data_IF_047231748854
#
_entry.id   IF_047231748854
#
_cell.length_a   1.000
_cell.length_b   1.000
_cell.length_c   1.000
_cell.angle_alpha   90.00
_cell.angle_beta   90.00
_cell.angle_gamma   90.00
#
_symmetry.space_group_name_H-M   'P 1'
#
loop_
_entity.id
_entity.type
_entity.pdbx_description
1 polymer ?
#
# COMPACT_ATOMS: atom_id res chain seq x y z
N UNK A 1 -5.26 -19.09 10.71
CA UNK A 1 -6.85 -18.91 10.25
C UNK A 1 -7.59 -17.71 10.86
N UNK A 2 -6.76 -16.64 10.18
CA UNK A 2 -7.91 -15.54 10.12
C UNK A 2 -8.58 -14.76 9.27
N UNK A 3 -9.29 -15.53 8.18
CA UNK A 3 -9.41 -14.32 7.19
C UNK A 3 -10.93 -14.41 7.35
N UNK A 4 -10.66 -13.18 7.63
CA UNK A 4 -12.00 -12.28 7.91
C UNK A 4 -12.32 -11.91 6.55
N UNK A 5 -13.63 -12.38 5.72
CA UNK A 5 -13.92 -11.23 4.49
C UNK A 5 -13.19 -9.94 4.47
N UNK A 6 -12.42 -9.99 2.96
CA UNK A 6 -11.66 -8.98 2.41
C UNK A 6 -12.44 -8.23 2.38
N UNK A 7 -12.35 -6.74 2.83
CA UNK A 7 -13.90 -5.82 2.95
C UNK A 7 -13.91 -5.31 1.14
N UNK A 8 -13.04 -5.53 0.31
CA UNK A 8 -14.09 -6.18 -0.91
C UNK A 8 -15.00 -7.17 -1.32
N UNK A 9 -14.85 -8.10 -0.40
CA UNK A 9 -16.46 -9.15 -0.41
C UNK A 9 -17.49 -8.79 0.01
N UNK A 10 -17.35 -7.54 1.00
CA UNK A 10 -17.90 -7.29 2.52
C UNK A 10 -18.71 -6.37 1.49
N UNK A 11 -17.84 -5.61 0.42
CA UNK A 11 -19.08 -4.31 -0.24
C UNK A 11 -19.30 -4.82 -1.42
N UNK A 12 -19.03 -6.08 -1.84
CA UNK A 12 -19.25 -6.49 -3.05
C UNK A 12 -18.63 -5.89 -4.35
N UNK A 13 -17.57 -4.67 -4.03
CA UNK A 13 -16.40 -4.66 -5.08
C UNK A 13 -15.91 -5.38 -6.29
N UNK A 14 -15.55 -6.64 -5.45
CA UNK A 14 -14.85 -7.68 -5.83
C UNK A 14 -15.61 -9.14 -5.53
N UNK A 15 -15.82 -10.02 -6.52
CA UNK A 15 -16.03 -11.04 -6.49
C UNK A 15 -15.16 -11.73 -5.73
N UNK A 16 -15.34 -12.58 -4.89
CA UNK A 16 -14.50 -14.15 -4.10
C UNK A 16 -13.30 -15.03 -4.83
N UNK A 17 -13.93 -15.02 -5.69
CA UNK A 17 -12.84 -15.68 -6.82
C UNK A 17 -11.86 -15.14 -7.83
N UNK A 18 -12.33 -14.27 -7.31
CA UNK A 18 -10.83 -13.29 -7.95
C UNK A 18 -10.13 -12.43 -7.20
N UNK A 19 -10.29 -13.12 -5.92
CA UNK A 19 -9.62 -12.95 -4.52
C UNK A 19 -8.42 -14.13 -4.40
N UNK A 20 -6.99 -14.24 -4.09
CA UNK A 20 -6.28 -14.77 -3.62
C UNK A 20 -5.53 -14.33 -2.37
N UNK A 21 -5.44 -15.18 -1.26
CA UNK A 21 -4.60 -15.07 0.02
C UNK A 21 -3.30 -15.66 0.15
N UNK A 22 -2.41 -14.47 0.50
CA UNK A 22 -0.84 -15.41 0.56
C UNK A 22 -0.57 -15.08 1.68
N UNK A 23 -0.59 -15.94 2.22
CA UNK A 23 -0.07 -15.87 4.12
C UNK A 23 1.67 -15.84 3.93
N UNK A 24 1.95 -15.00 3.84
CA UNK A 24 3.79 -14.68 3.72
C UNK A 24 4.23 -15.09 5.30
N UNK A 25 3.97 -16.13 6.28
CA UNK A 25 4.24 -16.06 7.27
C UNK A 25 5.11 -15.06 8.34
N UNK A 26 5.69 -14.59 8.93
CA UNK A 26 6.08 -13.58 9.65
C UNK A 26 7.57 -12.35 9.15
N UNK A 27 7.75 -12.03 7.69
CA UNK A 27 8.25 -11.34 7.08
C UNK A 27 7.67 -10.47 6.36
N UNK A 28 6.58 -9.78 6.55
CA UNK A 28 5.95 -9.26 4.99
C UNK A 28 6.68 -8.56 4.32
N UNK A 29 7.76 -7.88 4.29
CA UNK A 29 8.88 -7.04 3.86
C UNK A 29 9.30 -7.99 2.96
N UNK A 30 9.72 -9.42 3.45
CA UNK A 30 10.32 -10.17 2.74
C UNK A 30 10.00 -10.52 1.75
N UNK A 31 8.66 -11.05 1.90
CA UNK A 31 7.74 -11.36 0.88
C UNK A 31 7.15 -10.60 -0.40
N UNK A 32 7.10 -9.43 -0.40
CA UNK A 32 7.29 -8.29 -1.16
C UNK A 32 8.38 -7.88 -1.79
N UNK A 33 9.41 -8.20 -1.29
CA UNK A 33 10.73 -7.11 -2.02
C UNK A 33 11.98 -8.34 -2.14
N UNK A 34 12.52 -9.40 -0.99
CA UNK A 34 13.56 -10.09 -1.31
C UNK A 34 13.14 -11.41 -2.03
N UNK A 35 11.90 -12.02 -1.83
CA UNK A 35 11.65 -12.97 -2.46
C UNK A 35 10.33 -12.95 -2.69
N UNK A 36 9.98 -12.53 -3.75
CA UNK A 36 8.69 -12.34 -4.21
C UNK A 36 8.02 -13.09 -4.65
N UNK A 37 8.35 -14.43 -4.75
CA UNK A 37 8.12 -16.18 -5.65
C UNK A 37 6.74 -16.65 -4.94
N UNK A 38 6.55 -16.43 -3.80
CA UNK A 38 4.81 -16.53 -3.26
C UNK A 38 3.97 -15.93 -4.00
N UNK A 39 4.44 -14.50 -4.24
CA UNK A 39 3.25 -13.76 -4.95
C UNK A 39 3.21 -13.91 -6.18
N UNK A 40 4.16 -14.13 -6.87
CA UNK A 40 4.08 -14.54 -8.40
C UNK A 40 3.42 -15.78 -8.86
N UNK A 41 3.24 -16.47 -8.55
CA UNK A 41 2.05 -17.96 -8.49
C UNK A 41 0.70 -17.01 -8.75
N UNK A 42 0.09 -16.82 -7.70
CA UNK A 42 -1.64 -16.50 -7.73
C UNK A 42 -1.77 -15.00 -8.35
N UNK A 43 -0.73 -14.52 -8.28
CA UNK A 43 -0.88 -13.09 -9.52
C UNK A 43 -1.01 -13.78 -11.03
N UNK A 44 -0.25 -14.55 -11.22
CA UNK A 44 -0.32 -15.30 -12.82
C UNK A 44 -1.12 -16.29 -12.61
N UNK A 45 -1.47 -16.78 -11.86
CA UNK A 45 -3.32 -17.74 -12.00
C UNK A 45 -4.06 -17.14 -12.31
N UNK A 46 -4.62 -15.62 -11.67
CA UNK A 46 -5.27 -14.83 -11.24
C UNK A 46 -5.41 -13.76 -13.08
N UNK A 47 -4.43 -13.59 -13.58
CA UNK A 47 -4.25 -13.03 -14.55
C UNK A 47 -4.54 -14.15 -15.82
N UNK A 48 -4.58 -15.47 -15.94
CA UNK A 48 -4.53 -16.27 -16.36
C UNK A 48 -5.94 -16.70 -16.82
N UNK A 49 -6.69 -16.78 -15.34
CA UNK A 49 -8.09 -17.32 -15.41
C UNK A 49 -8.38 -16.26 -16.23
N UNK A 50 -8.68 -15.13 -15.90
CA UNK A 50 -9.33 -13.86 -15.54
C UNK A 50 -8.83 -12.79 -17.19
N UNK A 51 -8.10 -13.11 -17.47
CA UNK A 51 -7.28 -12.05 -18.73
C UNK A 51 -7.28 -10.81 -18.27
N UNK A 52 -6.82 -10.72 -16.58
CA UNK A 52 -6.80 -9.36 -16.09
C UNK A 52 -5.92 -8.24 -17.17
N UNK A 53 -6.92 -7.02 -17.13
CA UNK A 53 -5.90 -5.94 -17.31
C UNK A 53 -5.11 -5.44 -16.39
N UNK A 54 -5.35 -5.58 -15.00
CA UNK A 54 -4.57 -4.83 -13.93
C UNK A 54 -4.68 -5.97 -12.77
N UNK A 55 -3.72 -6.27 -12.04
CA UNK A 55 -3.90 -6.93 -10.72
C UNK A 55 -3.64 -5.83 -9.66
N UNK A 56 -4.35 -5.95 -8.32
CA UNK A 56 -3.74 -5.47 -7.18
C UNK A 56 -2.98 -6.10 -6.28
N UNK A 57 -1.91 -5.96 -5.69
CA UNK A 57 -1.41 -6.76 -4.82
C UNK A 57 -1.36 -6.21 -3.41
N UNK A 58 -2.30 -6.04 -2.60
CA UNK A 58 -1.92 -5.86 -0.68
C UNK A 58 -0.84 -6.66 -0.32
N UNK A 59 0.16 -5.90 0.24
CA UNK A 59 1.23 -6.11 1.38
C UNK A 59 0.45 -5.99 2.48
N UNK A 60 0.70 -7.17 3.47
CA UNK A 60 0.52 -7.48 4.65
C UNK A 60 0.41 -6.55 5.69
N UNK A 61 1.01 -5.08 5.51
CA UNK A 61 0.71 -3.70 6.62
C UNK A 61 2.56 -4.21 6.80
N UNK A 62 3.17 -2.71 6.73
CA UNK A 62 4.51 -3.11 7.68
C UNK A 62 4.81 -1.15 7.98
N UNK A 63 5.98 -1.19 8.15
CA UNK A 63 6.96 0.12 9.01
C UNK A 63 7.15 0.75 7.60
N UNK A 64 7.57 1.95 7.43
CA UNK A 64 8.07 3.09 6.58
C UNK A 64 9.22 2.20 5.91
N UNK A 65 9.74 1.44 6.47
CA UNK A 65 10.74 0.92 5.27
C UNK A 65 10.46 -0.27 4.18
N UNK A 66 9.61 -0.81 4.42
CA UNK A 66 8.84 -1.39 3.41
C UNK A 66 8.38 -0.53 2.14
N UNK A 67 8.97 -1.40 0.92
CA UNK A 67 8.67 -1.41 -0.41
C UNK A 67 8.78 -2.27 -0.94
N UNK A 68 7.67 -2.74 -2.40
CA UNK A 68 7.29 -3.48 -3.14
C UNK A 68 8.80 -3.66 -4.25
N UNK A 69 9.42 -4.72 -4.44
CA UNK A 69 10.44 -4.93 -6.06
C UNK A 69 9.68 -4.61 -6.93
N UNK A 70 10.36 -4.18 -7.47
CA UNK A 70 9.77 -3.44 -8.69
C UNK A 70 10.04 -4.41 -9.90
N UNK A 71 10.43 -5.78 -9.65
CA UNK A 71 9.99 -6.80 -10.22
C UNK A 71 8.56 -8.00 -9.93
N UNK A 72 8.05 -7.42 -8.96
CA UNK A 72 7.04 -7.29 -8.29
C UNK A 72 5.93 -6.41 -9.00
N UNK A 73 5.58 -5.11 -9.03
CA UNK A 73 5.41 -3.90 -9.04
C UNK A 73 5.10 -3.53 -10.18
N UNK A 74 4.74 -2.98 -11.31
CA UNK A 74 5.17 -1.79 -12.26
C UNK A 74 4.94 -0.56 -11.52
N UNK A 75 3.36 -0.67 -10.74
CA UNK A 75 3.21 0.83 -10.16
C UNK A 75 3.32 0.56 -8.51
N UNK A 76 3.03 1.55 -7.47
CA UNK A 76 3.26 1.10 -6.32
C UNK A 76 2.26 2.51 -5.87
N UNK A 77 1.85 2.22 -4.71
CA UNK A 77 1.06 2.74 -4.81
C UNK A 77 1.13 2.70 -2.80
N UNK A 78 1.94 3.88 -2.26
CA UNK A 78 1.96 3.63 -0.60
C UNK A 78 1.30 4.23 0.32
N UNK A 79 0.33 3.63 0.90
CA UNK A 79 -0.64 4.36 1.70
C UNK A 79 -0.15 4.56 2.94
N UNK A 80 -0.03 6.05 3.47
CA UNK A 80 -0.08 6.64 5.24
C UNK A 80 -1.37 6.74 5.78
N UNK A 81 -1.69 7.21 7.00
CA UNK A 81 -2.46 7.97 7.23
C UNK A 81 -2.34 8.96 7.91
N UNK A 82 -3.56 10.16 8.65
CA UNK A 82 -3.55 10.94 9.02
C UNK A 82 -3.22 10.35 10.48
N UNK A 83 -3.96 9.84 10.96
CA UNK A 83 -3.88 9.18 12.60
C UNK A 83 -2.36 8.77 12.88
N UNK A 84 -1.82 8.68 11.92
CA UNK A 84 -0.28 8.49 12.19
C UNK A 84 0.91 9.37 12.67
N UNK A 85 0.05 10.75 12.59
CA UNK A 85 0.54 11.73 13.16
C UNK A 85 1.21 12.56 11.93
N UNK A 86 1.06 13.92 11.90
CA UNK A 86 1.38 14.91 10.87
C UNK A 86 3.22 15.33 10.30
N UNK A 87 3.84 14.19 11.20
CA UNK A 87 5.58 14.19 10.61
C UNK A 87 5.71 12.93 10.34
N UNK A 88 4.96 11.87 9.88
CA UNK A 88 4.54 11.11 8.51
C UNK A 88 5.24 11.14 8.03
N UNK A 89 5.37 12.52 6.91
CA UNK A 89 5.87 12.35 5.48
C UNK A 89 7.46 12.35 5.70
N UNK A 90 7.83 13.59 6.76
CA UNK A 90 9.13 13.88 7.13
C UNK A 90 10.22 12.87 7.46
N UNK A 91 9.42 11.55 7.94
CA UNK A 91 10.30 10.33 8.66
C UNK A 91 10.67 9.60 7.40
N UNK A 92 10.56 9.74 6.15
CA UNK A 92 10.63 9.38 4.78
C UNK A 92 10.73 8.12 4.79
N UNK A 93 11.42 7.09 4.12
CA UNK A 93 11.76 6.00 3.93
C UNK A 93 11.33 5.43 2.63
N UNK A 94 11.69 4.25 1.85
CA UNK A 94 11.27 4.37 0.57
C UNK A 94 10.15 4.13 -0.06
N UNK A 95 8.85 3.56 0.50
CA UNK A 95 7.60 3.95 0.71
C UNK A 95 6.94 5.52 0.26
N UNK A 96 7.35 6.39 0.93
CA UNK A 96 7.09 7.53 1.01
C UNK A 96 8.15 7.92 -0.16
N UNK A 97 9.78 8.32 -0.47
CA UNK A 97 10.21 8.59 -1.19
C UNK A 97 10.38 8.22 -2.50
N UNK A 98 9.63 6.60 -3.20
CA UNK A 98 9.79 6.13 -4.03
C UNK A 98 9.07 5.51 -4.68
N UNK A 99 7.74 5.59 -3.74
CA UNK A 99 6.35 4.99 -4.41
C UNK A 99 6.12 5.74 -5.99
N UNK A 100 5.36 5.27 -6.76
CA UNK A 100 4.85 6.03 -7.74
C UNK A 100 3.57 6.82 -7.80
N UNK A 101 2.73 6.67 -6.45
CA UNK A 101 1.73 7.63 -5.69
C UNK A 101 1.81 7.58 -3.89
N UNK A 102 2.16 8.73 -3.44
CA UNK A 102 1.65 8.63 -1.95
C UNK A 102 0.11 8.71 -1.53
N UNK A 103 -0.68 7.67 -1.08
CA UNK A 103 -2.19 8.94 -0.40
C UNK A 103 -1.75 8.84 0.96
N UNK A 104 -2.26 10.40 1.38
CA UNK A 104 -2.45 10.52 2.99
C UNK A 104 -3.89 10.18 2.92
N UNK A 105 -3.82 9.13 4.10
CA UNK A 105 -5.69 8.73 3.95
C UNK A 105 -6.18 9.35 5.32
N UNK A 106 -7.78 9.29 5.51
CA UNK A 106 -8.57 10.02 6.70
C UNK A 106 -8.32 10.82 7.35
N UNK A 107 -7.99 12.04 6.28
CA UNK A 107 -8.16 13.44 6.53
C UNK A 107 -8.90 13.99 7.60
N UNK A 108 -9.87 13.37 7.70
CA UNK A 108 -11.31 13.61 8.45
C UNK A 108 -11.11 13.54 10.35
N UNK A 109 -9.80 12.65 10.27
CA UNK A 109 -9.21 12.56 11.81
C UNK A 109 -8.26 13.41 11.84
N UNK A 110 -7.97 14.25 11.47
CA UNK A 110 -6.40 15.58 11.55
C UNK A 110 -7.21 15.95 12.91
N UNK A 111 -8.35 16.89 13.13
CA UNK A 111 -8.85 17.60 14.31
C UNK A 111 -8.97 16.12 15.93
N UNK A 112 -8.81 15.13 15.23
CA UNK A 112 -9.32 14.37 16.88
C UNK A 112 -7.56 13.89 16.80
N UNK A 113 -6.50 13.87 16.60
CA UNK A 113 -5.39 13.55 16.81
C UNK A 113 -4.21 15.22 16.36
N UNK A 114 -4.96 15.94 16.22
CA UNK A 114 -3.74 17.38 16.62
C UNK A 114 -3.14 17.30 15.17
N UNK A 115 -3.39 16.94 13.84
CA UNK A 115 -2.35 17.00 12.98
C UNK A 115 -2.42 17.88 11.94
N UNK A 116 -1.55 19.13 11.90
CA UNK A 116 -1.42 19.64 10.84
C UNK A 116 -1.10 19.01 8.88
N UNK A 117 -2.69 18.76 7.99
CA UNK A 117 -2.49 18.71 7.23
C UNK A 117 -1.75 19.31 5.86
N UNK A 118 -1.14 20.94 6.52
CA UNK A 118 -0.65 21.57 5.25
C UNK A 118 0.96 21.38 6.37
N UNK A 119 1.02 20.53 6.99
CA UNK A 119 2.56 20.28 7.65
C UNK A 119 2.98 18.58 6.55
N UNK A 120 1.79 17.94 6.71
CA UNK A 120 1.87 16.50 5.65
C UNK A 120 2.33 16.91 4.51
N UNK A 121 1.43 18.12 3.78
CA UNK A 121 1.67 18.24 2.36
C UNK A 121 3.15 18.95 2.25
N UNK A 122 3.58 19.69 2.29
CA UNK A 122 4.98 20.46 2.81
C UNK A 122 6.14 19.47 2.88
N UNK A 123 5.60 18.69 3.49
CA UNK A 123 7.11 17.13 3.86
C UNK A 123 6.83 16.38 2.82
N UNK A 124 5.55 15.77 2.49
CA UNK A 124 5.32 14.91 1.45
C UNK A 124 5.60 15.40 -0.02
N UNK A 125 5.93 16.76 -0.54
CA UNK A 125 6.61 17.00 -1.54
C UNK A 125 8.09 17.42 -1.62
N UNK A 126 8.74 17.84 -0.30
CA UNK A 126 9.82 17.80 0.20
C UNK A 126 10.64 16.28 -0.35
N UNK A 127 9.78 15.42 0.45
CA UNK A 127 10.63 14.07 0.44
C UNK A 127 9.96 13.33 -0.86
N UNK A 128 9.09 13.35 -1.56
CA UNK A 128 9.16 13.30 -3.09
C UNK A 128 9.69 13.81 -3.71
N UNK A 129 10.41 15.09 -3.95
CA UNK A 129 10.94 16.15 -4.58
C UNK A 129 10.32 16.20 -5.48
N UNK A 130 8.80 16.80 -5.00
CA UNK A 130 7.67 17.44 -6.03
C UNK A 130 7.02 16.08 -6.78
N UNK A 131 6.98 14.99 -6.25
CA UNK A 131 6.59 13.96 -7.09
C UNK A 131 4.96 13.99 -6.56
N UNK A 132 3.93 13.06 -7.46
CA UNK A 132 2.67 13.28 -6.83
C UNK A 132 2.19 12.82 -5.24
N UNK A 133 1.86 13.40 -4.84
CA UNK A 133 0.75 12.70 -3.93
C UNK A 133 -0.31 13.47 -3.55
N UNK A 134 -1.70 12.85 -2.96
CA UNK A 134 -3.12 12.71 -2.99
C UNK A 134 -3.34 12.98 -1.37
N UNK A 135 -4.19 13.62 -0.66
CA UNK A 135 -4.87 13.43 0.00
C UNK A 135 -6.54 13.13 0.03
N UNK A 136 -6.80 11.86 0.91
CA UNK A 136 -7.97 11.08 0.92
C UNK A 136 -8.64 11.29 2.18
#
# INVERSE_FOLDING_TARGET
MCALPLDLTLHGALPEERIRVVETGGCPHAAIREDISINLGPLKELSNLYKADMLLCESGGNNLAANFSRELADYIIYIIDVSGGDKIPRKGGPGITQADLLVINKTDLAPAVGADLAVMEHDALRMRDGGPFVFA
#
